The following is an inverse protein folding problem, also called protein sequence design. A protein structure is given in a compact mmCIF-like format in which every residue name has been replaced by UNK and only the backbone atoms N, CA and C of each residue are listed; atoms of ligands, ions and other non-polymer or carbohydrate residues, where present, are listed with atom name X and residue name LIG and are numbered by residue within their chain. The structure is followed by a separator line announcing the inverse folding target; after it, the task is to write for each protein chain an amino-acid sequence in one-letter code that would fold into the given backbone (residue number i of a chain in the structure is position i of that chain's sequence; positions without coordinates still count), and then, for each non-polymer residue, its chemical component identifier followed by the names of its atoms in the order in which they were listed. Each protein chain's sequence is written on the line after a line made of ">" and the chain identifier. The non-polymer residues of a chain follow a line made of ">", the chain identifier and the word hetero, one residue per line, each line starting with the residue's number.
data_IF_922708967418
#
_entry.id   IF_922708967418
#
_cell.length_a   1.000
_cell.length_b   1.000
_cell.length_c   1.000
_cell.angle_alpha   90.00
_cell.angle_beta   90.00
_cell.angle_gamma   90.00
#
_symmetry.space_group_name_H-M   'P 1'
#
loop_
_entity.id
_entity.type
_entity.pdbx_description
1 polymer ?
#
# COMPACT_ATOMS: atom_id res chain seq x y z
N UNK A 1 -11.51 5.44 32.29
CA UNK A 1 -10.38 5.97 31.34
C UNK A 1 -9.74 4.27 31.05
N UNK A 2 -10.26 3.84 31.20
CA UNK A 2 -9.89 2.44 30.57
C UNK A 2 -10.72 1.91 29.83
N UNK A 3 -12.23 2.42 29.35
CA UNK A 3 -12.79 1.66 28.49
C UNK A 3 -12.37 2.85 26.97
N UNK A 4 -11.69 3.71 27.10
CA UNK A 4 -11.62 4.04 26.20
C UNK A 4 -10.38 3.34 25.27
N UNK A 5 -9.59 2.81 25.77
CA UNK A 5 -8.10 2.12 25.04
C UNK A 5 -8.82 0.98 24.45
N UNK A 6 -9.78 -0.36 25.10
CA UNK A 6 -10.33 -1.70 24.37
C UNK A 6 -11.14 -0.81 22.90
N UNK A 7 -12.15 0.32 23.41
CA UNK A 7 -12.35 0.48 22.00
C UNK A 7 -11.17 0.79 20.96
N UNK A 8 -10.08 1.24 20.75
CA UNK A 8 -9.41 2.04 19.98
C UNK A 8 -8.85 0.66 19.33
N UNK A 9 -8.40 -0.50 20.11
CA UNK A 9 -7.80 -1.72 19.75
C UNK A 9 -8.99 -2.71 18.79
N UNK A 10 -10.32 -2.82 19.45
CA UNK A 10 -11.31 -3.17 18.60
C UNK A 10 -11.56 -2.28 17.50
N UNK A 11 -11.50 -1.11 17.23
CA UNK A 11 -11.51 -0.20 16.04
C UNK A 11 -10.68 -0.75 14.82
N UNK A 12 -9.17 -0.80 15.42
CA UNK A 12 -7.92 -1.28 14.40
C UNK A 12 -8.51 -2.48 14.02
N UNK A 13 -8.20 -3.67 14.66
CA UNK A 13 -9.07 -5.10 14.31
C UNK A 13 -10.38 -4.85 13.44
N UNK A 14 -11.14 -3.59 13.43
CA UNK A 14 -12.17 -3.78 12.86
C UNK A 14 -11.86 -3.43 11.49
N UNK A 15 -10.89 -2.47 11.60
CA UNK A 15 -10.44 -1.67 10.05
C UNK A 15 -9.97 -2.88 9.59
N UNK A 16 -8.78 -3.33 9.95
CA UNK A 16 -8.27 -4.68 9.05
C UNK A 16 -9.55 -5.84 8.50
N UNK A 17 -10.59 -6.07 9.57
CA UNK A 17 -11.20 -6.82 9.17
C UNK A 17 -12.41 -6.33 8.34
N UNK A 18 -12.85 -4.73 8.39
CA UNK A 18 -13.69 -4.16 7.38
C UNK A 18 -12.53 -4.15 5.63
N UNK A 19 -11.68 -4.21 5.89
CA UNK A 19 -10.83 -3.85 4.45
C UNK A 19 -10.50 -5.50 4.11
N UNK A 20 -10.51 -6.39 4.94
CA UNK A 20 -10.71 -7.58 4.12
C UNK A 20 -11.77 -8.10 3.88
N UNK A 21 -13.15 -7.75 4.19
CA UNK A 21 -14.47 -7.75 4.16
C UNK A 21 -15.37 -6.97 2.55
N UNK A 22 -14.14 -5.87 2.14
CA UNK A 22 -14.67 -5.23 1.07
C UNK A 22 -14.42 -5.67 0.08
N UNK A 23 -15.84 -6.08 -1.26
CA UNK A 23 -15.74 -6.51 -1.97
C UNK A 23 -16.07 -5.36 -3.33
N UNK A 24 -15.20 -5.95 -4.83
CA UNK A 24 -15.00 -4.92 -5.25
C UNK A 24 -14.33 -3.43 -5.66
N UNK A 25 -13.80 -2.91 -7.43
CA UNK A 25 -12.90 -2.58 -7.32
C UNK A 25 -13.28 -0.66 -6.19
N UNK A 26 -12.12 -0.10 -6.59
CA UNK A 26 -12.28 0.92 -5.26
C UNK A 26 -11.14 1.85 -5.31
N UNK A 27 -11.12 2.72 -4.13
CA UNK A 27 -9.63 3.23 -3.54
C UNK A 27 -8.97 1.98 -2.97
N UNK A 28 -7.32 2.55 -2.80
CA UNK A 28 -6.91 1.71 -1.66
C UNK A 28 -7.87 2.08 -0.49
N UNK A 29 -7.08 1.05 0.80
CA UNK A 29 -8.10 1.42 2.14
C UNK A 29 -6.75 1.93 2.94
N UNK A 30 -6.52 3.18 3.55
CA UNK A 30 -5.85 3.47 4.45
C UNK A 30 -5.79 2.86 5.39
N UNK A 31 -4.78 1.96 5.87
CA UNK A 31 -5.57 0.78 7.60
C UNK A 31 -3.95 1.59 8.70
N UNK A 32 -4.54 1.53 9.89
CA UNK A 32 -3.42 1.43 10.97
C UNK A 32 -3.41 -0.23 11.10
N UNK A 33 -1.83 -0.58 11.03
CA UNK A 33 -1.42 -1.66 11.68
C UNK A 33 -0.61 -1.54 12.82
N UNK A 34 -1.19 -2.48 13.85
CA UNK A 34 -0.93 -3.01 15.15
C UNK A 34 0.30 -3.68 14.82
N UNK A 35 1.02 -3.77 13.66
CA UNK A 35 2.18 -4.68 13.92
C UNK A 35 3.49 -4.42 14.43
N UNK A 36 3.46 -4.61 15.64
CA UNK A 36 4.87 -4.38 16.57
C UNK A 36 3.92 -4.32 17.90
N UNK A 37 4.30 -5.53 18.66
CA UNK A 37 4.69 -5.23 20.46
C UNK A 37 3.57 -6.09 20.95
N UNK A 38 3.93 -6.86 22.11
CA UNK A 38 3.12 -7.42 22.79
C UNK A 38 2.25 -6.38 23.86
N UNK A 39 1.13 -5.89 23.34
CA UNK A 39 0.38 -5.34 23.66
C UNK A 39 -0.54 -5.89 24.94
N UNK A 40 -0.65 -6.79 24.79
CA UNK A 40 -1.44 -7.94 25.46
C UNK A 40 -0.75 -8.44 26.82
N UNK A 41 0.40 -7.71 27.23
CA UNK A 41 1.00 -7.35 28.68
C UNK A 41 1.14 -6.72 29.19
N UNK A 42 1.06 -5.60 28.76
CA UNK A 42 1.16 -4.23 28.78
C UNK A 42 0.43 -3.42 29.42
N UNK A 43 0.11 -3.12 31.02
CA UNK A 43 -1.10 -1.95 31.29
C UNK A 43 -1.05 -0.95 30.80
N UNK A 44 0.12 0.03 30.39
CA UNK A 44 0.71 0.92 29.55
C UNK A 44 0.91 0.92 28.22
N UNK A 45 0.21 1.17 27.24
CA UNK A 45 0.66 1.46 25.82
C UNK A 45 1.84 2.33 26.03
N UNK A 46 2.90 2.31 25.52
CA UNK A 46 4.23 3.68 25.50
C UNK A 46 4.00 3.66 24.11
N UNK A 47 3.79 2.35 23.09
CA UNK A 47 4.07 2.55 21.64
C UNK A 47 2.60 3.51 20.93
N UNK A 48 3.14 5.13 20.59
CA UNK A 48 1.84 5.43 20.20
C UNK A 48 2.08 5.39 18.26
N UNK A 49 3.65 4.57 17.74
CA UNK A 49 3.19 4.94 16.48
C UNK A 49 3.03 2.94 16.11
N UNK A 50 1.89 3.40 15.45
CA UNK A 50 1.74 2.25 14.53
C UNK A 50 1.61 2.95 13.34
N UNK A 51 1.99 1.35 12.38
CA UNK A 51 2.23 2.32 10.69
C UNK A 51 0.79 2.04 9.92
N UNK A 52 0.89 2.97 9.41
CA UNK A 52 -0.40 3.52 8.36
C UNK A 52 0.67 2.74 6.96
N UNK A 53 -0.80 1.92 6.52
CA UNK A 53 -0.51 1.69 4.95
C UNK A 53 -1.71 1.45 4.05
N UNK A 54 -1.35 1.29 3.03
CA UNK A 54 -2.39 0.86 2.11
C UNK A 54 -3.00 0.20 1.57
N UNK A 55 -4.26 -1.03 2.01
CA UNK A 55 -4.43 -1.97 2.12
C UNK A 55 -5.25 -2.12 0.66
N UNK A 56 -4.78 -3.31 -0.14
CA UNK A 56 -5.74 -4.21 -1.02
C UNK A 56 -5.84 -5.85 -0.96
N UNK A 57 -7.15 -6.02 -1.33
CA UNK A 57 -7.07 -7.30 -1.25
C UNK A 57 -7.76 -8.04 -2.42
N UNK A 58 -7.62 -9.82 -2.32
CA UNK A 58 -8.03 -10.52 -3.65
C UNK A 58 -9.27 -10.13 -4.34
N UNK A 59 -9.93 -9.81 -2.96
CA UNK A 59 -12.01 -10.10 -3.20
C UNK A 59 -12.13 -8.22 -3.83
N UNK A 60 -11.16 -6.94 -3.61
CA UNK A 60 -11.38 -6.37 -3.97
C UNK A 60 -11.07 -5.80 -5.49
N UNK A 61 -10.81 -6.74 -6.88
CA UNK A 61 -10.31 -6.76 -8.11
C UNK A 61 -9.16 -5.35 -8.04
N UNK A 62 -9.17 -4.44 -8.58
CA UNK A 62 -8.15 -3.26 -8.82
C UNK A 62 -8.72 -2.34 -7.60
N UNK A 63 -7.68 -2.33 -7.07
CA UNK A 63 -7.67 -0.98 -6.05
C UNK A 63 -6.67 -0.04 -7.18
N UNK A 64 -7.24 1.29 -6.13
CA UNK A 64 -6.05 2.40 -7.15
C UNK A 64 -5.76 4.19 -6.09
N UNK A 65 -4.91 4.73 -6.26
CA UNK A 65 -4.71 5.69 -5.82
C UNK A 65 -4.21 7.01 -6.59
N UNK A 66 -4.13 8.31 -7.03
CA UNK A 66 -3.60 9.02 -7.37
C UNK A 66 -2.80 9.94 -6.25
N UNK A 67 -1.34 9.99 -7.54
CA UNK A 67 -0.76 10.88 -6.42
C UNK A 67 -0.01 11.87 -7.75
N UNK A 68 0.23 13.03 -7.46
CA UNK A 68 -0.28 13.93 -6.81
C UNK A 68 -2.06 14.05 -6.48
N UNK A 69 -2.54 13.72 -5.14
CA UNK A 69 -4.22 14.57 -5.07
C UNK A 69 -4.26 15.95 -5.72
N UNK A 70 -5.44 16.31 -5.57
CA UNK A 70 -5.61 17.57 -5.76
C UNK A 70 -5.38 18.84 -4.59
N UNK A 71 -5.44 18.13 -3.48
CA UNK A 71 -4.14 19.40 -1.92
C UNK A 71 -3.18 19.33 -2.61
N UNK A 72 -2.40 18.34 -2.54
CA UNK A 72 -1.24 17.69 -2.69
C UNK A 72 -0.15 18.75 -4.08
N UNK A 73 -1.06 18.73 -4.99
CA UNK A 73 -0.87 19.31 -6.32
C UNK A 73 -0.90 20.86 -5.77
N UNK A 74 -2.07 21.46 -5.20
CA UNK A 74 -2.08 22.75 -4.45
C UNK A 74 -0.70 23.34 -3.45
N UNK A 75 -1.00 22.26 -2.36
CA UNK A 75 0.22 22.75 -1.57
C UNK A 75 1.93 22.97 -1.97
N UNK A 76 1.73 21.58 -2.51
CA UNK A 76 3.16 21.19 -2.58
C UNK A 76 3.93 21.12 -4.12
N UNK A 77 3.31 21.65 -5.16
CA UNK A 77 3.57 21.66 -6.62
C UNK A 77 3.05 22.92 -7.17
N UNK A 78 2.04 23.61 -6.70
CA UNK A 78 1.71 24.88 -7.22
C UNK A 78 2.70 25.87 -8.05
N UNK A 79 3.93 25.78 -7.26
CA UNK A 79 4.83 26.72 -7.47
C UNK A 79 6.20 26.19 -7.39
N UNK A 80 6.65 24.81 -8.01
CA UNK A 80 7.56 24.08 -8.52
C UNK A 80 7.66 23.88 -9.53
N UNK A 81 8.83 24.53 -10.37
CA UNK A 81 8.93 24.13 -11.68
C UNK A 81 9.84 23.01 -12.24
N UNK A 82 9.66 21.84 -11.58
CA UNK A 82 9.92 20.42 -11.49
C UNK A 82 8.85 19.58 -11.66
N UNK A 83 8.28 19.11 -12.35
CA UNK A 83 7.00 18.54 -12.40
C UNK A 83 7.52 17.03 -12.32
N UNK A 84 7.44 16.11 -11.51
CA UNK A 84 7.74 14.49 -11.93
C UNK A 84 8.12 13.95 -12.89
N UNK A 85 9.01 13.21 -13.42
CA UNK A 85 9.32 12.97 -14.58
C UNK A 85 8.56 11.63 -14.64
N UNK A 86 7.85 10.61 -13.86
CA UNK A 86 7.51 9.49 -13.56
C UNK A 86 8.17 7.90 -13.51
N UNK A 87 9.29 8.77 -12.80
CA UNK A 87 10.44 7.30 -12.24
C UNK A 87 9.43 7.00 -10.86
N UNK A 88 9.01 5.96 -10.88
CA UNK A 88 7.87 5.09 -10.00
C UNK A 88 8.28 3.82 -8.95
N UNK A 89 8.22 4.43 -7.48
CA UNK A 89 8.80 3.20 -6.52
C UNK A 89 7.57 3.17 -5.48
N UNK A 90 7.39 1.85 -5.35
CA UNK A 90 6.37 1.18 -4.36
C UNK A 90 7.39 0.83 -3.17
N UNK A 91 7.02 1.33 -1.91
CA UNK A 91 7.43 0.38 -0.91
C UNK A 91 6.32 -0.21 0.18
N UNK A 92 6.62 -1.66 0.52
CA UNK A 92 6.31 -2.39 1.27
C UNK A 92 6.32 -2.38 2.53
N UNK A 93 4.80 -2.60 3.70
CA UNK A 93 5.27 -2.71 5.06
C UNK A 93 6.28 -3.94 5.35
N UNK A 94 7.79 -4.26 5.84
CA UNK A 94 8.15 -4.82 6.24
C UNK A 94 7.63 -5.86 7.27
N UNK A 95 7.91 -6.97 7.09
CA UNK A 95 7.55 -7.72 8.37
C UNK A 95 8.13 -8.42 9.31
N UNK A 96 7.88 -8.35 10.52
CA UNK A 96 8.84 -8.62 11.48
C UNK A 96 9.84 -9.80 11.34
N UNK A 97 10.94 -9.63 10.82
CA UNK A 97 11.94 -10.83 10.81
C UNK A 97 11.78 -11.73 9.44
N UNK A 98 10.93 -11.48 8.61
CA UNK A 98 10.31 -11.97 7.43
C UNK A 98 9.22 -12.65 8.11
N UNK A 99 8.30 -12.53 9.27
CA UNK A 99 7.15 -13.41 9.90
C UNK A 99 6.27 -12.27 9.54
N UNK A 100 5.50 -12.26 7.99
CA UNK A 100 4.15 -11.61 7.82
C UNK A 100 3.17 -12.56 8.22
N UNK A 101 2.00 -12.14 8.25
CA UNK A 101 0.45 -12.53 9.25
C UNK A 101 0.26 -13.25 7.72
N UNK A 102 -0.57 -14.14 7.52
CA UNK A 102 -1.49 -15.33 6.73
C UNK A 102 -1.76 -14.52 5.96
N UNK A 103 -1.72 -15.01 4.73
CA UNK A 103 -2.28 -14.06 3.38
C UNK A 103 -1.45 -13.19 3.13
N UNK A 104 -0.51 -11.95 3.96
CA UNK A 104 0.10 -11.27 3.40
C UNK A 104 1.44 -11.64 2.55
N UNK A 105 1.17 -10.90 1.49
CA UNK A 105 2.20 -10.82 0.22
C UNK A 105 3.24 -10.07 0.75
N UNK A 106 4.37 -11.40 0.67
CA UNK A 106 5.77 -11.16 0.40
C UNK A 106 6.63 -10.87 -0.10
N UNK A 107 7.37 -9.97 -0.57
CA UNK A 107 8.38 -9.71 -1.60
C UNK A 107 8.69 -10.93 -2.78
N UNK A 108 8.89 -12.39 -2.09
CA UNK A 108 8.85 -13.09 -3.32
C UNK A 108 7.61 -13.41 -3.95
N UNK A 109 6.60 -13.14 -3.29
CA UNK A 109 5.06 -13.01 -3.88
C UNK A 109 4.60 -11.47 -5.26
N UNK A 110 5.98 -10.86 -4.98
CA UNK A 110 5.77 -9.40 -6.18
C UNK A 110 5.82 -10.25 -7.52
N UNK A 111 5.26 -9.81 -8.05
CA UNK A 111 5.06 -10.16 -9.67
C UNK A 111 4.80 -11.73 -10.17
N UNK A 112 4.57 -12.68 -9.21
CA UNK A 112 3.96 -13.87 -9.60
C UNK A 112 1.84 -13.83 -9.11
N UNK A 113 1.70 -12.38 -7.69
CA UNK A 113 0.26 -12.35 -7.88
C UNK A 113 -0.15 -11.73 -7.24
N UNK A 114 0.67 -10.25 -7.89
CA UNK A 114 0.35 -8.96 -7.69
C UNK A 114 0.41 -8.03 -9.03
N UNK A 115 -0.62 -7.86 -9.62
CA UNK A 115 -0.25 -6.69 -10.94
C UNK A 115 -0.75 -5.36 -10.48
N UNK A 116 0.43 -5.04 -11.04
CA UNK A 116 0.20 -3.38 -11.16
C UNK A 116 0.56 -2.65 -12.14
N UNK A 117 -0.32 -1.41 -12.28
CA UNK A 117 -0.46 0.00 -13.53
C UNK A 117 -0.19 1.15 -13.30
N UNK A 118 0.31 1.75 -13.91
CA UNK A 118 0.23 2.87 -13.17
C UNK A 118 -0.09 4.02 -14.76
N UNK A 119 -1.29 4.64 -14.46
CA UNK A 119 -1.89 5.19 -15.47
C UNK A 119 -2.14 4.46 -17.14
N UNK A 120 -2.99 3.24 -16.45
CA UNK A 120 -2.93 2.40 -17.33
C UNK A 120 -2.22 1.68 -18.29
N UNK A 121 -0.74 1.71 -17.86
CA UNK A 121 0.46 1.25 -18.11
C UNK A 121 0.63 0.25 -17.23
N UNK A 122 0.86 -1.61 -17.65
CA UNK A 122 1.38 -2.81 -16.80
C UNK A 122 2.95 -2.20 -16.13
N UNK A 123 3.10 -2.36 -15.18
CA UNK A 123 4.12 -2.51 -14.68
C UNK A 123 4.98 -3.90 -15.19
N UNK A 124 5.74 -4.00 -15.53
CA UNK A 124 6.30 -5.69 -16.03
C UNK A 124 7.54 -5.83 -15.41
N UNK A 125 8.13 -4.54 -14.86
CA UNK A 125 9.35 -4.92 -14.34
C UNK A 125 9.74 -4.12 -12.73
N UNK A 126 10.01 -5.04 -11.70
CA UNK A 126 10.39 -4.14 -10.39
C UNK A 126 11.50 -4.43 -9.95
N UNK A 127 12.77 -3.63 -9.83
CA UNK A 127 14.03 -3.34 -9.41
C UNK A 127 13.81 -3.29 -7.73
N UNK A 128 14.69 -4.01 -6.94
CA UNK A 128 14.64 -3.84 -6.05
C UNK A 128 15.57 -2.83 -5.46
N UNK A 129 15.18 -1.67 -4.54
CA UNK A 129 15.96 -0.44 -4.64
C UNK A 129 16.31 -0.68 -3.17
N UNK A 130 15.83 -1.14 -2.32
CA UNK A 130 16.25 -1.55 -0.44
C UNK A 130 15.24 -2.55 -0.38
N UNK A 131 15.56 -2.81 0.77
CA UNK A 131 15.05 -4.34 1.58
C UNK A 131 13.67 -4.04 1.36
N UNK A 132 12.89 -3.39 1.18
CA UNK A 132 11.68 -3.24 1.20
C UNK A 132 10.68 -2.25 0.05
N UNK A 133 11.35 -1.82 -1.12
CA UNK A 133 11.18 -0.50 -2.31
C UNK A 133 12.00 -1.27 -3.47
N UNK A 134 10.58 -0.84 -4.37
CA UNK A 134 10.94 -1.36 -5.65
C UNK A 134 10.43 0.08 -6.52
N UNK A 135 11.70 0.01 -7.64
CA UNK A 135 11.36 0.61 -8.31
C UNK A 135 10.38 -0.22 -9.48
N UNK A 136 9.62 0.37 -10.07
CA UNK A 136 9.08 0.18 -10.99
C UNK A 136 8.98 0.58 -12.48
N UNK A 137 8.70 -0.29 -13.50
CA UNK A 137 9.22 0.16 -15.09
C UNK A 137 8.05 -0.52 -15.63
N UNK A 138 7.60 0.22 -16.83
CA UNK A 138 6.92 -0.36 -17.66
C UNK A 138 7.70 -1.28 -18.80
N UNK A 139 6.67 -1.95 -19.63
CA UNK A 139 7.59 -2.71 -20.94
C UNK A 139 8.62 -1.27 -21.94
N UNK A 140 8.24 -0.51 -22.03
CA UNK A 140 8.25 0.79 -22.85
C UNK A 140 9.44 1.58 -22.73
N UNK A 141 10.19 1.38 -21.26
CA UNK A 141 11.27 2.41 -20.83
C UNK A 141 10.68 2.36 -19.33
N UNK A 142 11.46 3.26 -18.70
CA UNK A 142 12.02 3.98 -17.02
C UNK A 142 10.12 4.22 -16.66
N UNK A 143 10.05 4.98 -17.41
CA UNK A 143 9.02 6.33 -17.16
C UNK A 143 7.54 6.18 -17.39
N UNK A 144 6.85 6.46 -16.50
CA UNK A 144 5.43 6.19 -16.87
C UNK A 144 5.45 7.69 -17.29
N UNK A 145 4.26 7.85 -18.13
CA UNK A 145 3.58 9.16 -18.62
C UNK A 145 2.72 9.56 -17.71
N UNK A 146 2.51 11.07 -17.28
CA UNK A 146 1.86 11.41 -16.28
C UNK A 146 0.42 11.47 -17.34
N UNK A 147 -1.05 11.78 -16.70
CA UNK A 147 -1.82 12.53 -17.28
C UNK A 147 -1.67 14.43 -17.57
N UNK A 148 -2.86 14.57 -18.21
CA UNK A 148 -2.71 16.00 -18.74
C UNK A 148 -2.70 17.15 -17.63
N UNK A 149 -3.24 16.67 -16.60
CA UNK A 149 -3.11 17.48 -15.09
C UNK A 149 -1.95 17.03 -14.08
N UNK A 150 -1.12 16.46 -14.97
CA UNK A 150 0.24 16.33 -14.30
C UNK A 150 0.69 14.58 -13.19
N UNK A 151 -0.68 13.86 -13.24
CA UNK A 151 -1.25 12.96 -12.22
C UNK A 151 -1.03 11.90 -12.80
N UNK A 152 -0.28 10.74 -11.36
CA UNK A 152 -0.08 9.37 -11.58
C UNK A 152 -1.04 8.69 -10.89
N UNK A 153 -1.81 7.69 -11.54
CA UNK A 153 -2.69 6.81 -11.09
C UNK A 153 -2.59 5.47 -10.87
N UNK A 154 -2.00 4.64 -9.50
CA UNK A 154 -1.24 3.59 -9.21
C UNK A 154 -2.69 2.95 -9.18
N UNK A 155 -2.71 1.57 -9.65
CA UNK A 155 -3.94 0.74 -9.52
C UNK A 155 -2.80 -0.57 -9.08
N UNK A 156 -3.33 -1.30 -8.07
CA UNK A 156 -2.83 -2.45 -7.60
C UNK A 156 -4.44 -4.08 -8.01
N UNK A 157 -4.12 -5.04 -7.84
CA UNK A 157 -4.98 -6.10 -8.34
C UNK A 157 -3.83 -7.18 -7.33
N UNK A 158 -4.60 -7.64 -6.39
CA UNK A 158 -3.83 -9.02 -6.19
C UNK A 158 -5.04 -10.13 -6.35
N UNK A 159 -3.90 -10.90 -7.06
CA UNK A 159 -4.09 -12.77 -7.54
C UNK A 159 -4.55 -13.83 -6.61
N UNK A 160 -4.88 -14.47 -6.50
CA UNK A 160 -5.10 -15.55 -5.81
C UNK A 160 -3.91 -16.11 -5.64
N UNK A 161 -2.75 -16.16 -4.44
CA UNK A 161 -1.76 -16.89 -4.24
C UNK A 161 -1.51 -17.96 -3.70
N UNK A 162 -2.74 -18.59 -2.64
CA UNK A 162 -3.09 -19.59 -2.09
C UNK A 162 -4.24 -19.89 -1.85
N UNK A 163 -4.79 -20.92 -1.53
CA UNK A 163 -6.49 -21.77 -1.21
C UNK A 163 -6.35 -21.05 0.23
N UNK A 164 -5.59 -21.30 0.76
CA UNK A 164 -5.48 -21.38 2.03
C UNK A 164 -6.01 -20.12 3.13
N UNK A 165 -5.83 -18.96 2.76
CA UNK A 165 -5.88 -17.93 3.02
C UNK A 165 -6.10 -16.96 1.95
N UNK A 166 -6.99 -15.64 2.16
CA UNK A 166 -7.31 -14.83 0.77
C UNK A 166 -6.37 -13.87 0.94
N UNK A 167 -5.52 -13.47 -0.27
CA UNK A 167 -4.25 -13.24 -0.33
C UNK A 167 -4.54 -11.25 -0.23
N UNK A 168 -3.99 -10.41 0.29
CA UNK A 168 -3.33 -9.51 0.34
C UNK A 168 -2.49 -8.61 0.51
N UNK A 169 -2.26 -7.69 0.41
CA UNK A 169 -1.00 -6.70 -0.60
C UNK A 169 -1.15 -5.06 0.49
N UNK A 170 0.09 -4.86 0.62
CA UNK A 170 -0.09 -3.95 1.50
C UNK A 170 1.67 -2.70 1.37
N UNK A 171 0.93 -1.71 0.93
CA UNK A 171 1.64 -0.58 0.46
C UNK A 171 1.90 0.49 1.31
N UNK A 172 3.35 0.71 2.33
CA UNK A 172 3.85 1.58 3.22
C UNK A 172 3.86 2.62 2.30
N UNK A 173 4.19 2.68 1.36
CA UNK A 173 4.41 4.21 0.53
C UNK A 173 4.14 3.93 -1.15
N UNK A 174 3.62 4.77 -2.06
CA UNK A 174 4.16 5.28 -3.33
C UNK A 174 4.72 6.48 -3.52
N UNK A 175 5.83 6.58 -4.42
CA UNK A 175 6.65 7.40 -4.63
C UNK A 175 6.74 7.44 -5.99
N UNK A 176 6.86 8.87 -6.63
CA UNK A 176 6.63 9.52 -7.83
C UNK A 176 7.79 10.53 -8.03
N UNK A 177 8.43 10.76 -9.13
CA UNK A 177 10.41 11.23 -9.30
C UNK A 177 9.77 11.29 -10.99
#
# INVERSE_FOLDING_TARGET
>A
TFDNYRNHFEGIRRAEAFAFNRTGPGDFLLVHGDEGHDNDKCPVILNIDAKDYFFTSQNMGWSSMTVPNDMEQDVFLKDKPDKPKGLAMVCNIMCNWGNCPPGAMREMDLGKGLALRINGKDVTTMHKVSDNCFALEPKDGRYFPATSDGKYRLEAKVEKTSDEYPSYYRISSFIIL
#
